data_IF_441033418718
#
_entry.id   IF_441033418718
#
_cell.length_a   1.000
_cell.length_b   1.000
_cell.length_c   1.000
_cell.angle_alpha   90.00
_cell.angle_beta   90.00
_cell.angle_gamma   90.00
#
_symmetry.space_group_name_H-M   'P 1'
#
loop_
_entity.id
_entity.type
_entity.pdbx_description
1 polymer ?
#
# COMPACT_ATOMS: atom_id res chain seq x y z
N UNK A 1 -14.81 12.03 -7.49
CA UNK A 1 -14.82 13.51 -7.54
C UNK A 1 -13.72 14.11 -6.69
N UNK A 2 -13.75 13.81 -5.39
CA UNK A 2 -12.75 14.32 -4.45
C UNK A 2 -11.83 13.21 -3.99
N UNK A 3 -10.52 13.47 -4.04
CA UNK A 3 -9.52 12.48 -3.63
C UNK A 3 -9.30 12.53 -2.12
N UNK A 4 -9.37 11.37 -1.48
CA UNK A 4 -9.18 11.28 -0.03
C UNK A 4 -7.91 10.50 0.29
N UNK A 5 -7.65 10.33 1.58
CA UNK A 5 -6.47 9.60 2.04
C UNK A 5 -6.65 8.10 1.83
N UNK A 6 -7.85 7.61 2.08
CA UNK A 6 -8.16 6.19 1.91
C UNK A 6 -8.26 5.83 0.44
N UNK A 7 -8.78 6.76 -0.36
CA UNK A 7 -8.94 6.54 -1.80
C UNK A 7 -7.58 6.44 -2.48
N UNK A 8 -6.62 7.24 -2.03
CA UNK A 8 -5.28 7.23 -2.60
C UNK A 8 -4.56 5.93 -2.30
N UNK A 9 -4.88 5.33 -1.16
CA UNK A 9 -4.26 4.07 -0.76
C UNK A 9 -4.72 2.92 -1.65
N UNK A 10 -5.97 2.98 -2.09
CA UNK A 10 -6.52 1.94 -2.96
C UNK A 10 -5.95 2.03 -4.37
N UNK A 11 -5.68 3.25 -4.82
CA UNK A 11 -5.13 3.47 -6.15
C UNK A 11 -3.62 3.22 -6.17
N UNK A 12 -2.97 3.47 -5.03
CA UNK A 12 -1.53 3.26 -4.92
C UNK A 12 -1.18 1.78 -5.03
N UNK A 13 -2.04 0.95 -4.46
CA UNK A 13 -1.81 -0.50 -4.48
C UNK A 13 -2.15 -1.09 -5.85
N UNK A 14 -3.10 -0.47 -6.53
CA UNK A 14 -3.52 -0.93 -7.85
C UNK A 14 -2.44 -0.65 -8.90
N UNK A 15 -1.77 0.49 -8.75
CA UNK A 15 -0.71 0.88 -9.67
C UNK A 15 0.54 0.04 -9.47
N UNK A 16 0.76 -0.42 -8.24
CA UNK A 16 1.92 -1.24 -7.93
C UNK A 16 1.75 -2.66 -8.45
N UNK A 17 0.57 -3.24 -8.22
CA UNK A 17 0.28 -4.60 -8.67
C UNK A 17 0.43 -4.71 -10.18
N UNK A 18 -0.12 -3.75 -10.91
CA UNK A 18 -0.05 -3.74 -12.37
C UNK A 18 1.38 -3.53 -12.83
N UNK A 19 2.13 -2.70 -12.12
CA UNK A 19 3.51 -2.41 -12.46
C UNK A 19 4.39 -3.64 -12.29
N UNK A 20 4.15 -4.39 -11.21
CA UNK A 20 4.91 -5.60 -10.93
C UNK A 20 4.90 -6.55 -12.13
N UNK A 21 3.75 -6.63 -12.79
CA UNK A 21 3.61 -7.50 -13.96
C UNK A 21 4.29 -6.91 -15.18
N UNK A 22 4.54 -5.60 -15.15
CA UNK A 22 5.19 -4.92 -16.25
C UNK A 22 6.70 -4.78 -16.02
N UNK A 23 7.25 -5.71 -15.25
CA UNK A 23 8.69 -5.70 -14.95
C UNK A 23 9.10 -4.38 -14.30
N UNK A 24 8.18 -3.78 -13.55
CA UNK A 24 8.45 -2.52 -12.87
C UNK A 24 8.56 -2.73 -11.37
N UNK A 25 9.31 -3.75 -10.97
CA UNK A 25 9.50 -4.06 -9.55
C UNK A 25 9.96 -2.83 -8.78
N UNK A 26 10.76 -2.00 -9.43
CA UNK A 26 11.27 -0.78 -8.80
C UNK A 26 10.13 0.18 -8.47
N UNK A 27 9.26 0.41 -9.44
CA UNK A 27 8.12 1.31 -9.26
C UNK A 27 7.15 0.74 -8.23
N UNK A 28 6.93 -0.56 -8.29
CA UNK A 28 6.02 -1.23 -7.36
C UNK A 28 6.46 -1.02 -5.91
N UNK A 29 7.77 -0.93 -5.71
CA UNK A 29 8.33 -0.74 -4.38
C UNK A 29 7.90 0.61 -3.80
N UNK A 30 7.91 1.64 -4.64
CA UNK A 30 7.52 2.98 -4.22
C UNK A 30 6.00 3.12 -4.14
N UNK A 31 5.31 2.41 -5.02
CA UNK A 31 3.85 2.45 -5.05
C UNK A 31 3.25 1.75 -3.84
N UNK A 32 3.72 0.53 -3.58
CA UNK A 32 3.23 -0.26 -2.45
C UNK A 32 3.60 0.41 -1.13
N UNK A 33 4.81 0.96 -1.07
CA UNK A 33 5.27 1.62 0.15
C UNK A 33 4.45 2.87 0.44
N UNK A 34 4.13 3.62 -0.61
CA UNK A 34 3.36 4.85 -0.47
C UNK A 34 1.94 4.55 0.03
N UNK A 35 1.34 3.50 -0.52
CA UNK A 35 -0.01 3.10 -0.12
C UNK A 35 -0.08 2.79 1.37
N UNK A 36 0.94 2.12 1.88
CA UNK A 36 0.99 1.76 3.30
C UNK A 36 1.05 3.00 4.17
N UNK A 37 1.67 4.06 3.66
CA UNK A 37 1.79 5.31 4.40
C UNK A 37 0.43 6.01 4.54
N UNK A 38 -0.36 5.94 3.48
CA UNK A 38 -1.68 6.57 3.48
C UNK A 38 -2.66 5.78 4.35
N UNK A 39 -2.48 4.47 4.41
CA UNK A 39 -3.35 3.61 5.21
C UNK A 39 -3.19 3.89 6.69
N UNK A 40 -1.95 3.84 7.17
CA UNK A 40 -1.65 4.09 8.58
C UNK A 40 -2.12 5.48 9.00
N UNK A 41 -1.81 6.47 8.18
CA UNK A 41 -2.19 7.86 8.47
C UNK A 41 -3.71 7.99 8.57
N UNK A 42 -4.43 7.20 7.77
CA UNK A 42 -5.88 7.24 7.76
C UNK A 42 -6.45 6.72 9.08
N UNK A 43 -5.73 5.78 9.69
CA UNK A 43 -6.16 5.20 10.96
C UNK A 43 -5.87 6.13 12.13
N UNK A 44 -4.66 6.70 12.13
CA UNK A 44 -4.26 7.61 13.20
C UNK A 44 -5.19 8.81 13.28
N UNK A 45 -5.40 9.48 12.15
CA UNK A 45 -6.27 10.65 12.11
C UNK A 45 -7.74 10.23 12.05
N UNK A 46 -8.11 9.56 10.97
CA UNK A 46 -9.48 9.10 10.79
C UNK A 46 -9.69 7.73 11.43
N UNK A 47 -9.93 7.72 12.73
CA UNK A 47 -10.14 6.47 13.46
C UNK A 47 -11.61 6.07 13.44
N UNK A 48 -11.90 4.89 12.90
CA UNK A 48 -13.27 4.39 12.82
C UNK A 48 -13.48 3.24 13.81
N UNK A 49 -14.58 2.52 13.64
CA UNK A 49 -14.90 1.40 14.51
C UNK A 49 -13.84 0.31 14.43
N UNK A 50 -13.97 -0.71 15.27
CA UNK A 50 -13.03 -1.82 15.27
C UNK A 50 -13.00 -2.52 13.93
N UNK A 51 -14.16 -2.61 13.28
CA UNK A 51 -14.26 -3.26 11.98
C UNK A 51 -13.37 -2.56 10.95
N UNK A 52 -13.42 -1.24 10.93
CA UNK A 52 -12.62 -0.46 9.99
C UNK A 52 -11.14 -0.45 10.40
N UNK A 53 -10.89 -0.29 11.70
CA UNK A 53 -9.53 -0.27 12.22
C UNK A 53 -8.80 -1.57 11.91
N UNK A 54 -9.47 -2.69 12.18
CA UNK A 54 -8.88 -4.00 11.93
C UNK A 54 -8.74 -4.26 10.42
N UNK A 55 -9.72 -3.80 9.65
CA UNK A 55 -9.71 -3.98 8.20
C UNK A 55 -8.52 -3.26 7.57
N UNK A 56 -8.32 -2.00 7.97
CA UNK A 56 -7.21 -1.20 7.43
C UNK A 56 -5.88 -1.71 7.97
N UNK A 57 -5.83 -2.02 9.26
CA UNK A 57 -4.61 -2.51 9.88
C UNK A 57 -4.12 -3.78 9.21
N UNK A 58 -5.05 -4.63 8.79
CA UNK A 58 -4.73 -5.89 8.14
C UNK A 58 -4.28 -5.65 6.70
N UNK A 59 -4.78 -4.58 6.09
CA UNK A 59 -4.44 -4.27 4.71
C UNK A 59 -3.04 -3.68 4.61
N UNK A 60 -2.72 -2.75 5.49
CA UNK A 60 -1.41 -2.12 5.49
C UNK A 60 -0.30 -3.12 5.83
N UNK A 61 -0.57 -3.99 6.80
CA UNK A 61 0.39 -4.99 7.21
C UNK A 61 0.66 -5.99 6.08
N UNK A 62 -0.38 -6.32 5.32
CA UNK A 62 -0.26 -7.26 4.22
C UNK A 62 0.54 -6.66 3.07
N UNK A 63 0.31 -5.39 2.80
CA UNK A 63 1.01 -4.70 1.72
C UNK A 63 2.48 -4.47 2.07
N UNK A 64 2.74 -4.20 3.35
CA UNK A 64 4.11 -3.97 3.81
C UNK A 64 4.98 -5.20 3.60
N UNK A 65 4.38 -6.38 3.77
CA UNK A 65 5.11 -7.63 3.59
C UNK A 65 5.44 -7.87 2.13
N UNK A 66 4.52 -7.50 1.25
CA UNK A 66 4.72 -7.67 -0.19
C UNK A 66 5.78 -6.73 -0.71
N UNK A 67 5.69 -5.46 -0.32
CA UNK A 67 6.64 -4.44 -0.76
C UNK A 67 8.07 -4.82 -0.36
N UNK A 68 8.19 -5.55 0.74
CA UNK A 68 9.51 -5.97 1.23
C UNK A 68 10.11 -7.04 0.32
N UNK A 69 9.25 -7.87 -0.28
CA UNK A 69 9.69 -8.93 -1.17
C UNK A 69 10.13 -8.37 -2.52
N UNK A 70 9.47 -7.30 -2.94
CA UNK A 70 9.79 -6.66 -4.22
C UNK A 70 11.19 -6.07 -4.20
N UNK A 71 11.59 -5.53 -3.05
CA UNK A 71 12.91 -4.92 -2.90
C UNK A 71 14.01 -5.98 -3.00
N UNK A 72 13.82 -7.08 -2.28
CA UNK A 72 14.80 -8.17 -2.28
C UNK A 72 14.91 -8.80 -3.67
N UNK A 73 13.82 -8.76 -4.42
CA UNK A 73 13.79 -9.33 -5.76
C UNK A 73 14.60 -8.48 -6.74
N UNK A 74 14.33 -7.18 -6.74
CA UNK A 74 15.04 -6.26 -7.62
C UNK A 74 16.48 -6.05 -7.17
N UNK A 75 16.68 -6.07 -5.86
CA UNK A 75 18.02 -5.88 -5.29
C UNK A 75 18.94 -7.03 -5.67
N UNK A 76 18.43 -8.25 -5.53
CA UNK A 76 19.21 -9.44 -5.87
C UNK A 76 19.57 -9.47 -7.35
N UNK A 77 18.58 -9.18 -8.20
CA UNK A 77 18.78 -9.16 -9.63
C UNK A 77 19.53 -7.90 -10.07
#
# INVERSE_FOLDING_TARGET
MTTSTLQKAIDLVTKATEEDKAKNYEEALRLYQHAVEYFLHAIKYEAHSDKAKESIRAKCVQYLDRAEKLKDYLRSK
#
